data_IF_614304401201
#
_entry.id   IF_614304401201
#
_cell.length_a   1.000
_cell.length_b   1.000
_cell.length_c   1.000
_cell.angle_alpha   90.00
_cell.angle_beta   90.00
_cell.angle_gamma   90.00
#
_symmetry.space_group_name_H-M   'P 1'
#
loop_
_entity.id
_entity.type
_entity.pdbx_description
1 polymer ?
#
# COMPACT_ATOMS: atom_id res chain seq x y z
N UNK A 1 9.47 17.01 -4.87
CA UNK A 1 9.89 15.78 -5.47
C UNK A 1 9.30 14.52 -5.00
N UNK A 2 9.12 13.55 -5.43
CA UNK A 2 8.02 12.21 -4.82
C UNK A 2 9.16 11.35 -4.48
N UNK A 3 9.22 10.78 -2.87
CA UNK A 3 10.13 10.19 -2.34
C UNK A 3 9.78 8.48 -3.18
N UNK A 4 11.52 7.77 -3.07
CA UNK A 4 11.74 6.48 -3.78
C UNK A 4 10.63 5.23 -3.32
N UNK A 5 10.75 5.41 -1.73
CA UNK A 5 10.17 4.42 -0.96
C UNK A 5 8.44 4.25 -0.92
N UNK A 6 8.02 5.90 -1.67
CA UNK A 6 6.48 6.13 -1.93
C UNK A 6 6.35 5.74 -2.90
N UNK A 7 7.15 5.68 -4.07
CA UNK A 7 6.66 5.40 -5.16
C UNK A 7 7.04 3.87 -5.58
N UNK A 8 8.07 2.88 -4.89
CA UNK A 8 8.17 1.59 -4.61
C UNK A 8 6.88 0.77 -4.18
N UNK A 9 6.19 1.32 -2.92
CA UNK A 9 4.99 1.08 -2.04
C UNK A 9 3.79 1.29 -2.96
N UNK A 10 4.03 2.57 -3.49
CA UNK A 10 2.40 2.22 -4.85
C UNK A 10 2.41 1.28 -5.60
N UNK A 11 4.36 0.83 -6.02
CA UNK A 11 4.32 0.15 -7.06
C UNK A 11 3.55 -1.71 -6.38
N UNK A 12 3.89 -1.75 -5.75
CA UNK A 12 3.60 -3.41 -5.13
C UNK A 12 2.59 -3.39 -4.37
N UNK A 13 2.22 -2.10 -4.02
CA UNK A 13 0.41 -2.29 -3.54
C UNK A 13 -0.35 -2.93 -4.88
N UNK A 14 0.21 -1.83 -6.24
CA UNK A 14 -0.95 -2.52 -7.35
C UNK A 14 -0.64 -3.92 -7.70
N UNK A 15 0.50 -4.35 -7.73
CA UNK A 15 0.78 -5.57 -7.72
C UNK A 15 0.33 -6.58 -6.47
N UNK A 16 0.00 -6.30 -5.51
CA UNK A 16 -0.82 -7.00 -4.73
C UNK A 16 -1.76 -7.00 -4.56
N UNK A 17 -2.56 -5.71 -4.96
CA UNK A 17 -4.02 -5.76 -5.40
C UNK A 17 -4.26 -6.54 -6.22
N UNK A 18 -3.81 -6.36 -7.81
CA UNK A 18 -4.23 -7.17 -9.26
C UNK A 18 -5.75 -6.59 -9.39
N UNK A 19 -6.49 -7.55 -9.58
CA UNK A 19 -7.75 -6.68 -10.21
C UNK A 19 -8.62 -5.99 -9.10
N UNK A 20 -8.33 -6.32 -7.98
CA UNK A 20 -8.76 -5.69 -6.48
C UNK A 20 -9.37 -4.12 -7.25
N UNK A 21 -10.46 -3.75 -6.83
CA UNK A 21 -10.89 -2.10 -6.89
C UNK A 21 -10.32 -1.84 -5.51
N UNK A 22 -10.41 -0.20 -6.18
CA UNK A 22 -9.56 0.54 -4.10
C UNK A 22 -11.00 0.49 -3.61
N UNK A 23 -12.31 0.36 -4.08
CA UNK A 23 -13.40 0.53 -2.84
C UNK A 23 -13.18 -0.80 -2.29
N UNK A 24 -13.12 -2.12 -3.04
CA UNK A 24 -12.93 -3.48 -2.43
C UNK A 24 -12.05 -3.95 -1.54
N UNK A 25 -10.78 -3.30 -1.80
CA UNK A 25 -10.15 -3.65 -1.55
C UNK A 25 -9.86 -2.61 0.28
N UNK A 26 -10.31 -1.16 0.18
CA UNK A 26 -10.29 -0.22 1.52
C UNK A 26 -11.48 -1.19 2.04
N UNK A 27 -12.29 -1.88 1.56
CA UNK A 27 -13.25 -2.44 2.67
C UNK A 27 -12.65 -3.87 3.60
N UNK A 28 -11.75 -4.35 3.01
CA UNK A 28 -10.93 -5.66 3.46
C UNK A 28 -9.85 -5.07 4.10
N UNK A 29 -9.15 -3.87 4.08
CA UNK A 29 -8.23 -3.85 5.19
C UNK A 29 -8.45 -2.52 6.10
N UNK A 30 -9.87 -2.36 6.07
CA UNK A 30 -10.13 -1.29 7.20
C UNK A 30 -9.63 -0.09 7.23
N UNK A 31 -9.26 0.41 5.44
CA UNK A 31 -8.41 2.09 5.59
C UNK A 31 -9.66 2.66 4.60
N UNK A 32 -9.69 4.14 4.71
CA UNK A 32 -10.86 4.57 3.92
C UNK A 32 -9.81 4.85 2.43
N UNK A 33 -11.08 4.60 1.88
CA UNK A 33 -10.61 4.55 0.04
C UNK A 33 -10.04 5.23 -0.16
N UNK A 34 -10.29 7.01 -0.06
CA UNK A 34 -9.82 7.82 -0.52
C UNK A 34 -7.76 8.28 0.02
N UNK A 35 -7.48 7.25 1.05
CA UNK A 35 -6.28 7.30 1.83
C UNK A 35 -5.39 6.23 1.13
N UNK A 36 -5.89 5.18 0.82
CA UNK A 36 -5.63 4.18 -0.40
C UNK A 36 -5.21 5.54 -1.68
N UNK A 37 -6.22 5.49 -2.13
CA UNK A 37 -5.82 6.18 -3.84
C UNK A 37 -4.59 7.06 -3.65
N UNK A 38 -5.01 8.14 -2.07
CA UNK A 38 -3.55 9.45 -1.88
C UNK A 38 -2.47 8.31 -2.25
N UNK A 39 -2.35 6.87 -1.63
CA UNK A 39 -1.10 6.22 -1.26
C UNK A 39 -0.23 5.77 -2.67
N UNK A 40 -1.51 5.46 -3.93
CA UNK A 40 -1.39 4.99 -5.21
C UNK A 40 -1.13 6.07 -5.95
N UNK A 41 -1.26 7.56 -5.92
CA UNK A 41 -0.78 8.28 -6.54
C UNK A 41 0.63 9.12 -5.77
N UNK A 42 1.12 8.39 -4.99
CA UNK A 42 2.26 8.60 -4.24
C UNK A 42 1.90 10.33 -3.57
N UNK A 43 0.50 11.06 -3.20
CA UNK A 43 0.41 11.81 -2.60
C UNK A 43 0.52 11.57 -0.93
N UNK A 44 0.21 10.74 -0.48
CA UNK A 44 0.57 10.99 0.82
C UNK A 44 1.86 9.59 1.32
N UNK A 45 2.74 9.78 1.85
CA UNK A 45 3.51 8.45 2.59
C UNK A 45 2.75 7.57 4.20
N UNK A 46 2.60 6.58 3.55
CA UNK A 46 2.01 5.36 4.19
C UNK A 46 2.68 5.44 6.15
N UNK A 47 1.68 5.14 7.05
CA UNK A 47 1.95 5.26 8.42
C UNK A 47 2.46 3.96 8.82
N UNK A 48 2.85 4.10 10.10
CA UNK A 48 3.22 2.30 10.09
C UNK A 48 2.07 1.28 10.67
N UNK A 49 0.95 1.90 11.10
CA UNK A 49 -0.07 1.63 11.20
C UNK A 49 -1.03 0.87 10.66
N UNK A 50 -0.97 1.73 9.15
CA UNK A 50 -1.54 0.99 7.48
C UNK A 50 -0.87 0.30 7.17
N UNK A 51 0.69 0.28 6.97
CA UNK A 51 1.71 -0.74 6.55
C UNK A 51 1.73 -1.60 7.35
N UNK A 52 1.35 -2.16 8.55
CA UNK A 52 0.97 -3.42 9.07
C UNK A 52 0.01 -3.49 8.95
N UNK A 53 -1.12 -3.08 8.80
CA UNK A 53 -2.71 -3.75 8.51
C UNK A 53 -2.71 -4.37 6.52
N UNK A 54 -1.89 -3.95 5.98
CA UNK A 54 -1.24 -4.21 4.43
C UNK A 54 -0.83 -5.57 4.62
N UNK A 55 0.55 -5.21 4.89
CA UNK A 55 0.65 -6.49 5.50
C UNK A 55 0.41 -7.55 5.66
N UNK A 56 -0.46 -7.77 6.78
CA UNK A 56 -0.95 -8.75 7.50
C UNK A 56 -2.27 -9.51 6.67
N UNK A 57 -2.63 -7.92 5.85
CA UNK A 57 -3.97 -8.62 5.19
C UNK A 57 -3.08 -9.59 3.85
N UNK A 58 -1.83 -9.21 3.22
CA UNK A 58 -1.53 -9.99 1.84
C UNK A 58 -0.73 -11.10 2.58
N UNK A 59 -0.69 -11.29 3.75
CA UNK A 59 0.55 -11.87 4.32
C UNK A 59 2.02 -12.14 4.19
N UNK A 60 1.66 -10.58 3.73
CA UNK A 60 3.97 -10.37 3.27
C UNK A 60 4.27 -9.47 4.13
N UNK A 61 5.82 -9.56 4.27
CA UNK A 61 6.55 -8.46 5.19
C UNK A 61 6.25 -7.01 4.73
N UNK A 62 7.02 -6.09 5.61
CA UNK A 62 6.48 -4.87 5.47
C UNK A 62 7.72 -4.08 4.69
N UNK A 63 8.96 -5.27 4.66
CA UNK A 63 10.08 -4.71 3.70
C UNK A 63 10.24 -5.18 2.53
N UNK A 64 8.94 -5.97 2.08
CA UNK A 64 8.45 -6.50 0.53
C UNK A 64 7.92 -5.53 -0.01
N UNK A 65 6.52 -4.45 0.98
CA UNK A 65 6.03 -3.37 0.52
C UNK A 65 6.84 -1.88 0.62
N UNK A 66 8.21 -1.77 0.97
CA UNK A 66 8.93 -0.73 0.91
C UNK A 66 10.14 -1.12 -0.16
N UNK A 67 10.12 -2.46 -0.89
CA UNK A 67 11.19 -2.56 -1.91
C UNK A 67 12.89 -2.70 -1.54
N UNK A 68 12.84 -3.48 0.24
CA UNK A 68 14.11 -3.34 0.99
C UNK A 68 14.57 -5.08 0.77
N UNK A 69 13.32 -5.60 0.70
CA UNK A 69 13.45 -7.27 0.26
C UNK A 69 14.40 -7.54 -0.87
N UNK A 70 15.57 -8.57 -0.48
CA UNK A 70 15.93 -8.59 -1.57
C UNK A 70 15.91 -9.56 -2.84
#
# INVERSE_FOLDING_TARGET
>A
MKNQITVIFAQNLRLLMGDMSISEFASKVDIPQQTISRYLLCQREITVTNLCKIADFFGEEVDFLLGRKN
#
